data_IF_287824477945
#
_entry.id   IF_287824477945
#
_cell.length_a   1.000
_cell.length_b   1.000
_cell.length_c   1.000
_cell.angle_alpha   90.00
_cell.angle_beta   90.00
_cell.angle_gamma   90.00
#
_symmetry.space_group_name_H-M   'P 1'
#
loop_
_entity.id
_entity.type
_entity.pdbx_description
1 polymer ?
#
# COMPACT_ATOMS: atom_id res chain seq x y z
N UNK A 1 57.73 35.98 -1.38
CA UNK A 1 58.19 34.51 -0.29
C UNK A 1 57.74 34.97 1.13
N UNK A 2 56.50 34.03 1.55
CA UNK A 2 55.62 33.29 1.45
C UNK A 2 54.36 33.38 2.16
N UNK A 3 53.37 32.78 1.98
CA UNK A 3 52.06 33.17 1.92
C UNK A 3 51.02 33.15 2.84
N UNK A 4 50.78 33.77 3.37
CA UNK A 4 49.17 33.70 4.36
C UNK A 4 48.24 32.86 4.05
N UNK A 5 48.19 31.64 4.76
CA UNK A 5 46.63 30.74 4.33
C UNK A 5 46.69 29.84 6.00
N UNK A 6 45.64 29.21 6.20
CA UNK A 6 44.95 28.55 6.69
C UNK A 6 44.92 28.40 8.61
N UNK A 7 43.37 29.24 8.04
CA UNK A 7 42.29 29.36 9.06
C UNK A 7 41.13 28.90 8.32
N UNK A 8 40.81 27.57 8.15
CA UNK A 8 39.47 27.17 7.07
C UNK A 8 39.25 25.54 7.66
N UNK A 9 38.83 25.32 8.66
CA UNK A 9 38.00 24.42 8.71
C UNK A 9 37.35 24.31 9.61
N UNK A 10 35.50 24.70 9.65
CA UNK A 10 34.87 23.99 10.97
C UNK A 10 33.52 24.86 10.86
N UNK A 11 33.09 25.00 9.23
CA UNK A 11 31.70 25.33 9.05
C UNK A 11 31.04 24.58 7.80
N UNK A 12 30.55 23.35 8.00
CA UNK A 12 30.03 22.34 6.91
C UNK A 12 29.56 20.96 7.62
N UNK A 13 28.84 21.11 8.34
CA UNK A 13 27.83 20.41 8.59
C UNK A 13 26.38 20.43 9.03
N UNK A 14 25.84 21.68 8.47
CA UNK A 14 24.17 22.00 8.46
C UNK A 14 23.62 21.91 7.17
N UNK A 15 23.97 20.69 6.50
CA UNK A 15 23.01 20.37 5.38
C UNK A 15 22.81 18.95 5.35
N UNK A 16 21.99 18.55 6.65
CA UNK A 16 20.90 17.70 6.35
C UNK A 16 19.23 17.80 6.10
N UNK A 17 19.04 18.29 5.12
CA UNK A 17 18.08 18.64 4.48
C UNK A 17 17.73 17.05 4.14
N UNK A 18 16.84 16.32 5.29
CA UNK A 18 15.88 15.28 5.30
C UNK A 18 14.68 15.88 4.76
N UNK A 19 14.59 16.18 3.70
CA UNK A 19 13.56 16.45 2.71
C UNK A 19 13.00 14.56 2.18
N UNK A 20 12.52 14.50 4.07
CA UNK A 20 11.12 13.62 4.52
C UNK A 20 10.08 14.48 3.54
N UNK A 21 9.88 14.15 2.30
CA UNK A 21 8.63 14.58 1.34
C UNK A 21 7.12 13.47 2.14
N UNK A 22 7.21 13.83 3.57
CA UNK A 22 6.07 13.60 4.21
C UNK A 22 4.83 14.14 3.60
N UNK A 23 4.57 13.62 2.46
CA UNK A 23 3.07 14.03 1.55
C UNK A 23 2.01 13.17 2.01
N UNK A 24 1.55 13.13 2.77
CA UNK A 24 0.23 12.72 3.36
C UNK A 24 -0.04 11.76 1.81
N UNK A 25 -0.38 10.42 2.04
CA UNK A 25 -0.97 10.10 1.23
C UNK A 25 -1.80 10.37 0.59
N UNK A 26 -2.36 10.61 -0.87
CA UNK A 26 -3.79 10.95 -1.45
C UNK A 26 -4.33 9.56 -2.39
N UNK A 27 -5.35 9.80 -1.85
CA UNK A 27 -6.69 8.74 -3.42
C UNK A 27 -5.69 8.41 -3.95
N UNK A 28 -5.00 9.77 -5.06
CA UNK A 28 -4.44 9.82 -6.25
C UNK A 28 -3.12 8.63 -6.38
N UNK A 29 -3.21 8.36 -5.18
CA UNK A 29 -1.34 7.26 -4.95
C UNK A 29 -2.39 6.13 -5.13
N UNK A 30 -3.26 5.67 -5.01
CA UNK A 30 -3.59 4.58 -5.20
C UNK A 30 -3.69 4.33 -6.31
N UNK A 31 -4.02 5.27 -7.32
CA UNK A 31 -4.32 4.59 -8.54
C UNK A 31 -2.97 3.99 -9.42
N UNK A 32 -3.53 3.15 -10.29
CA UNK A 32 -2.21 2.10 -10.94
C UNK A 32 -2.47 0.53 -10.16
N UNK A 33 -1.53 -0.77 -9.96
CA UNK A 33 -1.38 -2.07 -10.59
C UNK A 33 -0.43 -2.22 -9.02
N UNK A 34 -0.75 -3.04 -8.37
CA UNK A 34 -0.13 -3.50 -7.11
C UNK A 34 -0.48 -5.66 -7.07
N UNK A 35 0.51 -5.31 -6.75
CA UNK A 35 0.80 -7.22 -6.62
C UNK A 35 1.27 -7.03 -4.88
N UNK A 36 0.37 -8.47 -4.49
CA UNK A 36 0.27 -8.85 -3.35
C UNK A 36 1.22 -9.75 -3.09
N UNK A 37 2.25 -8.86 -1.90
CA UNK A 37 3.13 -9.44 -1.32
C UNK A 37 3.19 -10.62 -0.04
N UNK A 38 2.00 -9.98 1.44
CA UNK A 38 1.69 -10.88 1.94
C UNK A 38 0.52 -10.77 2.52
N UNK A 39 -0.50 -11.44 2.94
CA UNK A 39 -1.76 -11.87 3.75
C UNK A 39 -1.46 -12.04 5.38
N UNK A 40 -1.75 -11.04 6.35
CA UNK A 40 -1.63 -11.58 7.53
C UNK A 40 -3.44 -11.31 8.29
N UNK A 41 -3.23 -12.62 8.37
CA UNK A 41 -4.71 -13.34 8.91
C UNK A 41 -4.53 -14.80 10.08
N UNK A 42 -5.69 -15.13 10.46
CA UNK A 42 -5.37 -16.32 11.09
C UNK A 42 -5.86 -17.65 10.25
N UNK A 43 -5.14 -17.90 9.25
CA UNK A 43 -5.07 -18.57 8.00
C UNK A 43 -3.91 -19.23 8.07
N UNK A 44 -3.27 -20.21 7.17
CA UNK A 44 -2.27 -21.22 6.93
C UNK A 44 -2.31 -20.84 5.20
N UNK A 45 -0.99 -21.20 4.99
CA UNK A 45 -0.60 -20.73 3.98
C UNK A 45 0.74 -21.69 4.10
N UNK A 46 0.97 -22.71 2.77
CA UNK A 46 2.47 -23.75 2.47
C UNK A 46 3.58 -22.56 2.55
N UNK A 47 4.79 -22.91 2.84
CA UNK A 47 5.75 -22.08 2.78
C UNK A 47 6.07 -21.82 1.66
N UNK A 48 5.69 -22.25 0.68
CA UNK A 48 5.78 -21.84 -1.28
C UNK A 48 4.39 -21.03 -1.58
N UNK A 49 4.01 -20.66 -0.66
CA UNK A 49 2.45 -19.64 -1.74
C UNK A 49 2.83 -19.00 -2.25
N UNK A 50 2.81 -18.84 -3.75
CA UNK A 50 2.67 -17.78 -4.37
C UNK A 50 1.58 -16.28 -4.16
N UNK A 51 1.64 -15.28 -3.29
CA UNK A 51 0.94 -14.41 -3.38
C UNK A 51 0.69 -13.53 -4.62
N UNK A 52 2.09 -13.52 -5.23
CA UNK A 52 2.09 -12.98 -6.37
C UNK A 52 0.81 -12.87 -7.55
N UNK A 53 -0.02 -14.12 -7.57
CA UNK A 53 -1.35 -14.46 -8.33
C UNK A 53 -2.02 -13.58 -7.63
N UNK A 54 -1.88 -12.48 -6.89
CA UNK A 54 -3.00 -11.31 -6.33
C UNK A 54 -2.91 -10.53 -6.73
N UNK A 55 -3.09 -9.76 -7.60
CA UNK A 55 -3.39 -8.48 -7.94
C UNK A 55 -4.29 -7.62 -8.06
N UNK A 56 -3.82 -6.23 -7.63
CA UNK A 56 -5.14 -5.18 -7.62
C UNK A 56 -4.79 -3.87 -9.13
N UNK A 57 -5.57 -3.57 -9.32
CA UNK A 57 -5.88 -2.35 -10.26
C UNK A 57 -6.87 -1.52 -10.30
N UNK A 58 -6.42 -0.13 -9.50
CA UNK A 58 -7.05 0.90 -9.34
C UNK A 58 -7.37 1.37 -10.73
N UNK A 59 -8.37 2.38 -10.91
CA UNK A 59 -8.29 3.44 -11.92
C UNK A 59 -9.55 4.44 -11.48
N UNK A 60 -9.05 5.34 -11.14
CA UNK A 60 -9.24 6.46 -10.15
C UNK A 60 -10.47 7.05 -10.91
N UNK A 61 -9.59 7.43 -12.55
CA UNK A 61 -10.80 7.90 -13.42
C UNK A 61 -12.46 7.30 -13.57
N UNK A 62 -12.52 5.94 -13.51
CA UNK A 62 -13.24 5.35 -13.84
C UNK A 62 -14.09 4.77 -12.65
N UNK A 63 -13.59 5.30 -11.03
CA UNK A 63 -13.86 4.56 -10.46
C UNK A 63 -13.98 2.86 -10.02
N UNK A 64 -13.38 2.55 -11.03
CA UNK A 64 -12.80 0.75 -11.05
C UNK A 64 -11.98 0.60 -10.32
N UNK A 65 -12.21 -1.26 -9.71
CA UNK A 65 -11.07 -1.91 -8.99
C UNK A 65 -11.01 -3.35 -10.02
N UNK A 66 -10.19 -3.67 -10.77
CA UNK A 66 -9.75 -4.78 -11.23
C UNK A 66 -9.21 -5.42 -10.17
N UNK A 67 -9.67 -7.04 -9.96
CA UNK A 67 -9.07 -8.09 -9.22
C UNK A 67 -8.43 -8.92 -10.07
N UNK A 68 -6.92 -9.21 -10.30
CA UNK A 68 -6.72 -10.67 -10.56
C UNK A 68 -6.52 -11.61 -9.70
N UNK A 69 -6.54 -12.77 -9.60
CA UNK A 69 -6.12 -14.14 -8.38
C UNK A 69 -6.58 -15.36 -9.01
N UNK A 70 -5.71 -16.28 -8.64
CA UNK A 70 -5.88 -17.95 -8.49
C UNK A 70 -6.67 -18.17 -7.73
N UNK A 71 -7.44 -19.22 -8.29
CA UNK A 71 -8.35 -20.56 -7.45
C UNK A 71 -7.96 -20.47 -5.50
N UNK A 72 -6.41 -19.91 -5.26
CA UNK A 72 -6.19 -20.22 -3.91
C UNK A 72 -5.93 -18.52 -3.36
N UNK A 73 -6.09 -17.60 -3.57
CA UNK A 73 -5.61 -16.26 -3.57
C UNK A 73 -6.99 -15.15 -3.52
N UNK A 74 -8.37 -15.80 -2.95
CA UNK A 74 -9.42 -14.95 -3.04
C UNK A 74 -9.62 -14.31 -1.66
N UNK A 75 -8.18 -12.84 -1.56
CA UNK A 75 -8.61 -12.58 0.31
C UNK A 75 -9.37 -11.36 0.25
N UNK A 76 -9.75 -10.91 -0.96
CA UNK A 76 -10.94 -9.53 -0.94
C UNK A 76 -12.36 -10.34 -1.60
N UNK A 77 -12.74 -10.76 -2.92
CA UNK A 77 -13.33 -11.51 -3.80
C UNK A 77 -12.74 -12.20 -4.75
N UNK A 78 -13.55 -12.70 -5.62
CA UNK A 78 -12.99 -13.40 -6.95
C UNK A 78 -12.42 -12.61 -7.84
N UNK A 79 -11.59 -12.70 -8.77
CA UNK A 79 -11.31 -11.82 -10.44
C UNK A 79 -12.79 -11.48 -10.74
N UNK A 80 -11.98 -9.98 -11.31
CA UNK A 80 -13.23 -9.06 -11.68
C UNK A 80 -13.30 -8.19 -11.71
N UNK A 81 -13.75 -7.23 -12.06
CA UNK A 81 -14.00 -5.82 -12.30
C UNK A 81 -15.28 -5.52 -11.27
N UNK A 82 -14.61 -4.76 -10.48
CA UNK A 82 -15.53 -4.02 -9.16
C UNK A 82 -15.86 -2.50 -9.68
N UNK A 83 -16.40 -1.91 -8.72
CA UNK A 83 -16.73 -0.49 -8.41
C UNK A 83 -15.67 0.05 -7.33
N UNK A 84 -15.17 1.12 -7.14
CA UNK A 84 -14.62 1.06 -5.84
C UNK A 84 -15.20 2.86 -5.77
N UNK A 85 -14.94 2.90 -4.12
CA UNK A 85 -14.94 4.78 -3.75
C UNK A 85 -14.10 4.57 -2.75
N UNK A 86 -13.19 6.10 -2.24
CA UNK A 86 -13.21 6.12 -0.89
C UNK A 86 -14.00 6.93 -0.35
N UNK A 87 -13.74 6.82 0.90
CA UNK A 87 -15.13 7.19 1.87
C UNK A 87 -14.37 7.14 3.16
N UNK A 88 -14.21 8.51 4.05
CA UNK A 88 -13.46 8.76 5.09
C UNK A 88 -12.09 8.11 5.39
N UNK A 89 -10.85 7.89 4.85
CA UNK A 89 -10.00 7.25 4.65
C UNK A 89 -10.07 5.52 4.49
N UNK A 90 -11.22 5.23 3.53
CA UNK A 90 -11.36 3.59 3.52
C UNK A 90 -11.44 3.56 2.24
N UNK A 91 -11.00 2.43 1.94
CA UNK A 91 -11.56 1.72 0.46
C UNK A 91 -12.83 1.30 0.57
N UNK A 92 -13.64 1.22 -0.05
CA UNK A 92 -15.08 0.93 -0.02
C UNK A 92 -15.29 0.07 -1.71
N UNK A 93 -15.15 -1.10 -1.88
CA UNK A 93 -15.58 -1.81 -2.91
C UNK A 93 -16.52 -3.24 -2.83
N UNK A 94 -17.44 -2.11 -4.21
CA UNK A 94 -18.58 -2.97 -4.75
C UNK A 94 -19.98 -3.12 -3.01
N UNK A 95 -19.40 -1.56 -2.43
CA UNK A 95 -20.51 -1.54 -0.90
C UNK A 95 -20.80 -2.62 -0.29
N UNK A 96 -19.65 -3.38 -0.70
CA UNK A 96 -19.68 -4.95 0.64
C UNK A 96 -18.63 -4.94 1.18
N UNK A 97 -17.24 -4.41 0.54
CA UNK A 97 -15.86 -4.87 1.47
C UNK A 97 -15.38 -3.52 2.13
N UNK A 98 -15.26 -3.06 2.91
CA UNK A 98 -14.61 -1.70 3.35
C UNK A 98 -13.02 -2.07 4.04
N UNK A 99 -12.23 -1.69 3.71
CA UNK A 99 -10.37 -1.63 4.26
C UNK A 99 -10.38 -0.15 4.44
N UNK A 100 -9.21 -0.30 5.63
CA UNK A 100 -8.48 0.95 5.53
C UNK A 100 -7.79 0.91 5.26
N UNK A 101 -7.18 1.65 4.63
CA UNK A 101 -5.44 1.83 3.51
C UNK A 101 -4.52 2.78 4.06
N UNK A 102 -2.94 2.41 4.14
CA UNK A 102 -1.87 3.62 4.08
C UNK A 102 -1.23 3.25 3.13
N UNK A 103 -0.47 4.07 2.60
CA UNK A 103 0.67 4.06 1.33
C UNK A 103 1.68 4.46 2.05
N UNK A 104 3.06 3.77 1.77
CA UNK A 104 4.19 4.32 1.83
C UNK A 104 4.96 3.82 0.94
N UNK A 105 5.86 5.11 -0.09
CA UNK A 105 5.90 5.10 -1.01
C UNK A 105 5.28 4.09 -2.38
N UNK A 106 6.07 3.11 -2.45
CA UNK A 106 5.66 1.61 -3.64
C UNK A 106 4.99 0.74 -2.05
N UNK A 107 4.46 0.87 -1.22
CA UNK A 107 3.92 0.06 -0.56
C UNK A 107 2.35 0.01 -0.27
N UNK A 108 1.27 -0.47 -0.52
CA UNK A 108 0.37 -0.30 0.03
C UNK A 108 -0.38 -1.09 1.08
N UNK A 109 -0.85 -1.17 1.98
CA UNK A 109 -1.22 -1.93 3.44
C UNK A 109 -2.67 -1.69 3.57
N UNK A 110 -3.80 -2.61 3.07
CA UNK A 110 -4.98 -2.52 3.26
C UNK A 110 -5.47 -3.12 4.65
N UNK A 111 -6.17 -2.87 5.53
CA UNK A 111 -6.75 -3.97 6.70
C UNK A 111 -8.45 -3.80 6.56
N UNK A 112 -8.86 -4.60 6.71
CA UNK A 112 -10.45 -5.17 6.34
C UNK A 112 -11.14 -4.86 7.72
N UNK A 113 -11.99 -3.91 7.42
CA UNK A 113 -13.03 -3.29 8.21
C UNK A 113 -13.41 -4.31 9.14
N UNK A 114 -13.05 -4.94 9.93
CA UNK A 114 -14.30 -5.97 10.40
C UNK A 114 -14.92 -5.35 11.68
N UNK A 115 -16.24 -6.08 12.04
CA UNK A 115 -16.86 -5.69 13.59
C UNK A 115 -16.23 -6.18 14.42
N UNK A 116 -15.58 -4.69 15.49
CA UNK A 116 -14.82 -4.89 17.00
C UNK A 116 -15.56 -6.06 18.17
N UNK A 117 -16.91 -6.39 17.77
CA UNK A 117 -17.69 -7.66 18.46
C UNK A 117 -16.82 -8.20 18.39
N UNK A 118 -16.35 -8.85 17.30
CA UNK A 118 -15.45 -10.00 16.72
C UNK A 118 -14.20 -9.74 16.46
N UNK A 119 -13.44 -9.78 17.63
CA UNK A 119 -11.99 -10.09 17.51
C UNK A 119 -11.22 -11.00 16.86
N UNK A 120 -11.06 -11.79 15.95
CA UNK A 120 -9.79 -12.70 15.76
C UNK A 120 -10.12 -13.08 14.56
N UNK A 121 -9.97 -12.38 13.03
CA UNK A 121 -10.32 -12.14 12.02
C UNK A 121 -9.64 -11.27 10.91
N UNK A 122 -9.47 -9.92 11.67
CA UNK A 122 -8.68 -8.92 10.65
C UNK A 122 -7.55 -9.62 9.85
N UNK A 123 -8.14 -9.55 8.83
CA UNK A 123 -7.04 -9.66 7.27
C UNK A 123 -6.05 -8.07 6.86
N UNK A 124 -4.83 -8.33 6.86
CA UNK A 124 -4.04 -7.09 6.80
C UNK A 124 -3.55 -7.78 4.99
N UNK A 125 -3.29 -6.74 4.17
CA UNK A 125 -2.77 -6.86 3.07
C UNK A 125 -2.21 -6.26 2.48
N UNK A 126 -0.67 -6.80 2.38
CA UNK A 126 0.33 -5.73 1.66
C UNK A 126 0.62 -6.12 0.28
N UNK A 127 0.65 -5.35 -0.50
CA UNK A 127 1.00 -5.10 -1.90
C UNK A 127 2.32 -4.27 -2.02
N UNK A 128 2.78 -4.14 -3.37
CA UNK A 128 3.54 -3.50 -3.97
C UNK A 128 3.29 -3.32 -5.32
N UNK A 129 3.66 -1.70 -5.48
CA UNK A 129 3.51 -0.96 -6.75
C UNK A 129 4.11 -1.90 -7.83
N UNK A 130 3.33 -1.46 -9.00
CA UNK A 130 4.06 -2.56 -10.43
C UNK A 130 3.93 -1.61 -11.41
N UNK A 131 4.81 -1.86 -12.07
CA UNK A 131 4.12 -1.04 -13.22
C UNK A 131 3.76 -1.70 -14.72
#
# INVERSE_FOLDING_TARGET
MKKLAFCLLFVGILFSCENSDDSTPTPADLNGKWELQSASCFCFYPEDFDFSAHKIIFNNDEGTLTIENSSETFFITGAGRYDFQIQNDKVVINNTWEFTYEIKGDLLIMSFVDNPEIADDEITLTYKKID
#
